data_IF_372828968706
#
_entry.id   IF_372828968706
#
_cell.length_a   1.000
_cell.length_b   1.000
_cell.length_c   1.000
_cell.angle_alpha   90.00
_cell.angle_beta   90.00
_cell.angle_gamma   90.00
#
_symmetry.space_group_name_H-M   'P 1'
#
loop_
_entity.id
_entity.type
_entity.pdbx_description
1 polymer ?
#
# COMPACT_ATOMS: atom_id res chain seq x y z
N UNK A 1 -46.07 9.40 -6.31
CA UNK A 1 -45.10 10.00 -5.60
C UNK A 1 -43.98 9.21 -4.60
N UNK A 2 -43.21 8.38 -4.80
CA UNK A 2 -42.10 7.74 -4.19
C UNK A 2 -41.52 9.22 -3.86
N UNK A 3 -41.41 9.32 -2.55
CA UNK A 3 -40.56 10.12 -2.01
C UNK A 3 -39.09 9.30 -1.99
N UNK A 4 -38.00 10.39 -2.45
CA UNK A 4 -36.44 10.54 -2.71
C UNK A 4 -36.45 10.67 -1.08
N UNK A 5 -36.01 9.72 -0.20
CA UNK A 5 -35.04 10.35 0.69
C UNK A 5 -33.75 11.43 0.01
N UNK A 6 -34.58 12.44 1.00
CA UNK A 6 -33.06 13.55 1.05
C UNK A 6 -31.82 12.58 1.03
N UNK A 7 -30.63 12.50 -0.05
CA UNK A 7 -29.66 11.99 -0.36
C UNK A 7 -28.94 13.24 0.37
N UNK A 8 -28.18 13.28 1.57
CA UNK A 8 -27.52 14.81 1.72
C UNK A 8 -26.54 14.53 1.00
N UNK A 9 -26.33 15.43 1.15
CA UNK A 9 -25.01 16.25 -0.23
C UNK A 9 -23.53 16.47 1.01
N UNK A 10 -22.79 15.67 0.59
CA UNK A 10 -21.92 15.20 1.34
C UNK A 10 -20.36 16.31 0.96
N UNK A 11 -19.82 16.32 0.02
CA UNK A 11 -18.95 17.04 -1.00
C UNK A 11 -19.66 17.77 -2.14
N UNK A 12 -18.52 18.74 -2.54
CA UNK A 12 -19.04 19.28 -3.92
C UNK A 12 -18.48 17.98 -5.31
N UNK A 13 -18.41 17.98 -6.35
CA UNK A 13 -17.97 17.26 -7.26
C UNK A 13 -15.92 17.31 -7.37
N UNK A 14 -15.73 18.92 -7.09
CA UNK A 14 -14.21 19.12 -7.65
C UNK A 14 -13.29 18.54 -6.01
N UNK A 15 -14.05 18.45 -4.95
CA UNK A 15 -13.37 17.72 -4.29
C UNK A 15 -13.90 15.94 -3.79
N UNK A 16 -15.01 15.84 -4.70
CA UNK A 16 -14.63 14.44 -4.87
C UNK A 16 -13.36 13.44 -4.77
N UNK A 17 -12.52 13.39 -6.29
CA UNK A 17 -11.59 12.89 -5.96
C UNK A 17 -10.86 12.56 -4.49
N UNK A 18 -10.46 13.93 -3.68
CA UNK A 18 -9.86 13.77 -2.34
C UNK A 18 -10.64 12.63 -1.64
N UNK A 19 -12.53 13.26 -1.32
CA UNK A 19 -13.07 13.16 -0.67
C UNK A 19 -13.04 11.25 -0.39
N UNK A 20 -13.37 10.61 -1.88
CA UNK A 20 -12.72 9.02 -2.08
C UNK A 20 -11.56 8.18 -1.83
N UNK A 21 -10.55 9.53 -1.84
CA UNK A 21 -9.41 8.89 -1.03
C UNK A 21 -9.50 8.87 0.31
N UNK A 22 -10.06 9.86 1.21
CA UNK A 22 -9.87 9.68 2.80
C UNK A 22 -10.78 8.71 2.81
N UNK A 23 -11.59 8.89 2.44
CA UNK A 23 -13.08 7.94 2.79
C UNK A 23 -12.68 6.61 2.83
N UNK A 24 -11.81 5.87 1.95
CA UNK A 24 -11.53 4.45 1.84
C UNK A 24 -12.59 4.09 0.80
N UNK A 25 -13.22 4.68 -0.34
CA UNK A 25 -14.26 4.31 -0.99
C UNK A 25 -13.78 3.20 -2.22
N UNK A 26 -13.97 1.95 -2.18
CA UNK A 26 -13.82 1.65 -3.23
C UNK A 26 -14.31 1.31 -4.57
N UNK A 27 -15.75 1.89 -4.60
CA UNK A 27 -16.31 1.75 -5.51
C UNK A 27 -17.38 3.60 -5.48
N UNK A 28 -17.70 4.02 -7.04
CA UNK A 28 -18.56 4.88 -6.83
C UNK A 28 -19.84 4.70 -8.17
N UNK A 29 -20.95 5.24 -7.98
CA UNK A 29 -22.27 4.96 -8.93
C UNK A 29 -22.61 6.46 -9.60
N UNK A 30 -22.21 7.15 -10.33
CA UNK A 30 -22.43 7.79 -11.05
C UNK A 30 -23.57 8.11 -12.02
N UNK A 31 -24.76 8.60 -11.48
CA UNK A 31 -26.00 8.94 -12.02
C UNK A 31 -26.11 10.69 -12.84
N UNK A 32 -25.93 10.60 -14.14
CA UNK A 32 -26.27 11.59 -14.70
C UNK A 32 -27.67 11.82 -15.69
N UNK A 33 -28.29 12.85 -15.56
CA UNK A 33 -29.77 13.29 -16.48
C UNK A 33 -29.18 13.48 -17.58
N UNK A 34 -30.07 12.95 -18.58
CA UNK A 34 -30.55 13.21 -20.08
C UNK A 34 -29.91 14.40 -20.69
N UNK A 35 -29.87 15.48 -19.49
CA UNK A 35 -29.56 16.66 -20.04
C UNK A 35 -28.33 17.28 -19.37
N UNK A 36 -27.30 16.87 -18.46
CA UNK A 36 -26.00 16.87 -18.40
C UNK A 36 -24.90 16.10 -18.99
N UNK A 37 -23.95 17.27 -19.33
CA UNK A 37 -22.94 16.39 -20.13
C UNK A 37 -22.26 15.23 -19.77
N UNK A 38 -21.86 14.33 -20.48
CA UNK A 38 -20.85 13.36 -20.01
C UNK A 38 -19.65 14.00 -18.68
N UNK A 39 -19.46 13.59 -18.05
CA UNK A 39 -18.24 14.13 -16.85
C UNK A 39 -16.73 13.44 -17.15
N UNK A 40 -16.54 13.63 -18.59
CA UNK A 40 -15.06 13.18 -18.79
C UNK A 40 -14.17 13.24 -17.96
N UNK A 41 -14.22 14.79 -17.02
CA UNK A 41 -13.12 14.63 -16.22
C UNK A 41 -13.33 14.24 -15.25
N UNK A 42 -13.93 14.22 -14.57
CA UNK A 42 -14.48 13.51 -12.92
C UNK A 42 -13.84 12.28 -13.33
N UNK A 43 -14.91 11.62 -14.07
CA UNK A 43 -14.37 10.29 -14.60
C UNK A 43 -13.03 9.94 -14.43
N UNK A 44 -12.32 10.25 -15.76
CA UNK A 44 -10.96 10.50 -15.23
C UNK A 44 -10.03 10.02 -14.14
N UNK A 45 -10.28 11.87 -13.26
CA UNK A 45 -9.91 11.57 -12.22
C UNK A 45 -10.21 10.73 -10.93
N UNK A 46 -11.56 10.01 -11.07
CA UNK A 46 -11.88 9.39 -9.70
C UNK A 46 -11.23 7.79 -10.60
N UNK A 47 -11.24 7.56 -11.78
CA UNK A 47 -10.60 6.11 -12.56
C UNK A 47 -8.84 6.31 -12.31
N UNK A 48 -8.52 7.75 -11.74
CA UNK A 48 -7.24 7.63 -11.37
C UNK A 48 -6.48 7.45 -10.22
N UNK A 49 -7.58 7.16 -9.35
CA UNK A 49 -7.43 7.15 -7.67
C UNK A 49 -7.36 5.54 -7.65
N UNK A 50 -7.82 4.85 -8.82
CA UNK A 50 -7.75 3.56 -8.59
C UNK A 50 -9.22 2.83 -7.99
N UNK A 51 -9.97 3.43 -8.08
CA UNK A 51 -11.60 3.37 -7.79
C UNK A 51 -12.30 2.97 -8.63
N UNK A 52 -13.17 2.03 -8.24
CA UNK A 52 -13.79 1.46 -9.42
C UNK A 52 -15.52 2.20 -9.70
N UNK A 53 -15.51 2.88 -10.75
CA UNK A 53 -16.60 3.84 -11.37
C UNK A 53 -17.83 3.43 -12.22
N UNK A 54 -19.07 2.85 -11.33
CA UNK A 54 -20.61 2.94 -12.41
C UNK A 54 -21.06 3.67 -12.99
N UNK A 55 -21.18 3.95 -14.03
CA UNK A 55 -22.03 4.85 -14.89
C UNK A 55 -23.48 4.51 -15.24
N UNK A 56 -23.84 4.90 -14.81
CA UNK A 56 -25.42 4.84 -15.24
C UNK A 56 -25.79 4.81 -17.16
N UNK A 57 -26.24 4.23 -17.69
CA UNK A 57 -26.14 4.33 -19.05
C UNK A 57 -27.06 4.75 -19.85
N UNK A 58 -27.87 6.21 -19.27
CA UNK A 58 -28.29 7.18 -20.33
C UNK A 58 -27.73 7.76 -21.41
N UNK A 59 -26.51 7.76 -21.58
CA UNK A 59 -25.36 8.01 -22.80
C UNK A 59 -24.36 7.05 -22.27
N UNK A 60 -24.31 6.35 -23.72
CA UNK A 60 -22.59 5.39 -23.75
C UNK A 60 -21.85 6.22 -24.50
N UNK A 61 -21.01 6.36 -24.47
CA UNK A 61 -19.52 7.41 -25.11
C UNK A 61 -18.15 6.31 -24.92
N UNK A 62 -17.30 5.81 -25.70
CA UNK A 62 -16.91 4.98 -25.64
C UNK A 62 -15.25 6.18 -24.97
N UNK A 63 -14.64 5.24 -23.79
CA UNK A 63 -13.88 5.97 -23.16
C UNK A 63 -12.66 5.63 -23.69
N UNK A 64 -11.95 6.28 -24.40
CA UNK A 64 -10.27 5.46 -25.09
C UNK A 64 -9.71 4.92 -23.50
N UNK A 65 -9.01 3.85 -23.50
CA UNK A 65 -8.15 3.35 -22.83
C UNK A 65 -8.56 2.61 -21.50
N UNK A 66 -10.10 2.68 -21.23
CA UNK A 66 -10.83 1.78 -20.30
C UNK A 66 -11.26 1.35 -21.01
N UNK A 67 -11.57 -0.04 -19.49
CA UNK A 67 -12.40 -0.99 -20.48
C UNK A 67 -13.93 -0.75 -19.66
N UNK A 68 -14.67 -0.99 -20.22
CA UNK A 68 -15.98 -0.45 -20.06
C UNK A 68 -17.31 -2.01 -19.96
N UNK A 69 -17.85 -2.45 -18.91
CA UNK A 69 -18.45 -3.33 -18.70
C UNK A 69 -19.70 -2.87 -18.79
N UNK A 70 -20.72 -3.94 -19.10
CA UNK A 70 -22.51 -3.59 -17.89
C UNK A 70 -22.67 -4.96 -16.87
N UNK A 71 -23.01 -4.21 -15.75
CA UNK A 71 -23.61 -5.06 -14.96
C UNK A 71 -24.42 -4.64 -14.05
N UNK A 72 -25.36 -5.36 -13.48
CA UNK A 72 -26.68 -5.37 -12.63
C UNK A 72 -25.91 -4.82 -11.07
N UNK A 73 -26.31 -3.46 -10.31
CA UNK A 73 -25.90 -3.31 -9.31
C UNK A 73 -27.54 -3.16 -8.97
N UNK A 74 -28.15 -4.13 -7.71
CA UNK A 74 -29.58 -4.39 -7.17
C UNK A 74 -30.64 -4.00 -8.43
N UNK A 75 -31.21 -2.83 -8.11
CA UNK A 75 -32.49 -2.91 -9.55
C UNK A 75 -31.66 -1.86 -10.85
N UNK A 76 -30.87 -1.49 -10.56
CA UNK A 76 -29.64 -0.92 -11.93
C UNK A 76 -28.97 -1.32 -12.48
N UNK A 77 -29.32 -1.11 -14.14
CA UNK A 77 -28.36 -1.72 -14.97
C UNK A 77 -27.34 -0.54 -15.36
N UNK A 78 -25.97 -0.61 -14.67
CA UNK A 78 -24.98 0.33 -14.61
C UNK A 78 -23.56 0.03 -15.84
N UNK A 79 -23.36 0.61 -16.38
CA UNK A 79 -21.89 0.97 -17.47
C UNK A 79 -21.22 1.08 -16.08
N UNK A 80 -19.94 0.42 -16.00
CA UNK A 80 -18.98 -0.06 -15.00
C UNK A 80 -17.22 0.53 -16.07
N UNK A 81 -16.81 1.73 -15.51
CA UNK A 81 -15.87 1.67 -16.01
C UNK A 81 -14.42 1.87 -15.47
N UNK A 82 -13.41 0.81 -15.80
CA UNK A 82 -12.10 0.70 -14.73
C UNK A 82 -10.99 0.40 -15.43
N UNK A 83 -9.59 0.83 -15.22
CA UNK A 83 -8.72 0.92 -15.18
C UNK A 83 -8.21 -0.65 -15.12
N UNK A 84 -8.55 -1.12 -13.79
CA UNK A 84 -7.59 -2.65 -13.40
C UNK A 84 -8.85 -3.49 -13.15
N UNK A 85 -9.72 -4.26 -14.43
CA UNK A 85 -10.96 -4.79 -14.12
C UNK A 85 -10.49 -6.55 -14.24
N UNK A 86 -10.39 -6.87 -13.09
CA UNK A 86 -10.42 -8.32 -12.93
C UNK A 86 -11.46 -9.05 -12.35
N UNK A 87 -11.85 -10.01 -13.21
CA UNK A 87 -12.92 -10.99 -12.53
C UNK A 87 -13.22 -11.51 -11.34
N UNK A 88 -14.53 -11.30 -10.84
CA UNK A 88 -14.56 -11.94 -9.29
C UNK A 88 -13.92 -13.27 -9.03
N UNK A 89 -13.68 -14.27 -10.26
CA UNK A 89 -13.28 -15.49 -10.06
C UNK A 89 -11.40 -15.20 -9.77
N UNK A 90 -11.01 -14.57 -10.89
CA UNK A 90 -9.41 -13.59 -10.37
C UNK A 90 -9.23 -13.15 -9.41
N UNK A 91 -10.51 -12.49 -8.69
CA UNK A 91 -9.75 -11.82 -7.62
C UNK A 91 -9.62 -13.03 -6.22
N UNK A 92 -10.81 -13.48 -6.72
CA UNK A 92 -10.92 -14.83 -6.00
C UNK A 92 -9.65 -16.04 -5.96
N UNK A 93 -9.09 -16.33 -6.67
CA UNK A 93 -8.09 -16.86 -7.12
C UNK A 93 -7.11 -16.15 -6.67
N UNK A 94 -6.43 -15.30 -6.55
CA UNK A 94 -5.62 -13.83 -6.50
C UNK A 94 -5.46 -13.96 -5.00
N UNK A 95 -6.84 -14.00 -3.92
CA UNK A 95 -7.10 -13.89 -2.94
C UNK A 95 -6.25 -14.95 -2.15
N UNK A 96 -6.94 -16.39 -2.97
CA UNK A 96 -6.39 -17.83 -2.33
C UNK A 96 -4.83 -17.81 -2.53
N UNK A 97 -4.35 -17.09 -3.44
CA UNK A 97 -2.72 -17.09 -3.57
C UNK A 97 -2.05 -16.30 -2.37
N UNK A 98 -2.74 -15.30 -2.01
CA UNK A 98 -2.20 -14.36 -1.15
C UNK A 98 -2.49 -15.42 0.09
N UNK A 99 -3.69 -16.06 0.35
CA UNK A 99 -3.94 -16.91 2.12
C UNK A 99 -2.14 -17.84 2.08
N UNK A 100 -2.92 -18.36 0.90
CA UNK A 100 -1.59 -19.86 0.87
C UNK A 100 -0.50 -19.51 1.01
N UNK A 101 0.26 -18.77 0.17
CA UNK A 101 1.52 -17.93 0.27
C UNK A 101 1.73 -17.40 1.72
N UNK A 102 1.09 -16.89 1.92
CA UNK A 102 1.00 -15.37 3.52
C UNK A 102 0.58 -16.55 4.52
N UNK A 103 0.43 -17.78 4.63
CA UNK A 103 0.63 -18.76 5.56
C UNK A 103 2.19 -19.42 5.49
N UNK A 104 2.32 -19.66 4.35
CA UNK A 104 3.57 -20.78 4.60
C UNK A 104 4.93 -19.44 4.89
N UNK A 105 4.62 -18.34 4.04
CA UNK A 105 5.51 -16.66 4.03
C UNK A 105 5.40 -16.51 5.89
N UNK A 106 4.43 -16.38 6.68
CA UNK A 106 4.06 -16.62 8.59
C UNK A 106 4.88 -17.86 8.90
N UNK A 107 4.79 -18.80 8.44
CA UNK A 107 5.32 -20.10 8.78
C UNK A 107 6.69 -20.19 8.49
N UNK A 108 7.85 -19.49 8.06
CA UNK A 108 8.74 -19.02 7.56
C UNK A 108 9.44 -18.36 8.64
N UNK A 109 8.61 -17.32 8.73
CA UNK A 109 8.63 -16.04 9.17
C UNK A 109 8.88 -16.38 10.86
N UNK A 110 8.36 -17.25 11.16
CA UNK A 110 8.07 -17.70 12.56
C UNK A 110 9.45 -18.56 12.75
N UNK A 111 9.88 -19.80 12.10
CA UNK A 111 11.45 -20.25 12.11
C UNK A 111 12.48 -19.29 12.54
N UNK A 112 12.16 -18.33 11.18
CA UNK A 112 13.41 -17.18 11.52
C UNK A 112 13.17 -16.08 12.96
N UNK A 113 12.34 -16.23 12.92
CA UNK A 113 12.16 -15.56 14.66
C UNK A 113 12.44 -16.32 15.88
N UNK A 114 12.84 -17.60 15.30
CA UNK A 114 13.59 -18.33 16.88
C UNK A 114 15.18 -18.25 16.92
N UNK A 115 15.38 -17.83 15.41
CA UNK A 115 17.17 -17.34 15.13
C UNK A 115 17.42 -16.10 15.23
N UNK A 116 17.01 -15.01 14.48
CA UNK A 116 17.05 -14.06 14.92
C UNK A 116 16.33 -12.91 15.78
N UNK A 117 15.66 -13.32 16.48
CA UNK A 117 15.08 -12.52 17.80
C UNK A 117 15.76 -12.15 18.79
N UNK A 118 16.94 -13.62 18.93
CA UNK A 118 17.67 -13.33 20.17
C UNK A 118 18.54 -12.92 19.61
N UNK A 119 19.23 -12.71 18.76
CA UNK A 119 20.74 -12.45 17.51
C UNK A 119 20.05 -10.66 18.07
N UNK A 120 18.95 -10.26 17.62
CA UNK A 120 18.94 -8.22 17.43
C UNK A 120 18.51 -8.22 18.90
N UNK A 121 17.77 -8.96 19.54
CA UNK A 121 17.72 -8.64 21.10
C UNK A 121 18.97 -8.51 21.92
N UNK A 122 19.76 -9.60 21.43
CA UNK A 122 21.29 -8.95 22.08
C UNK A 122 22.36 -8.25 21.70
N UNK A 123 22.41 -7.97 20.26
CA UNK A 123 22.50 -7.09 19.62
C UNK A 123 22.30 -5.29 20.26
N UNK A 124 20.88 -5.12 20.35
CA UNK A 124 20.46 -4.06 20.91
C UNK A 124 18.99 -4.10 21.64
N UNK A 125 18.88 -4.38 22.87
CA UNK A 125 17.96 -4.58 23.73
C UNK A 125 16.86 -4.05 22.88
N UNK A 126 15.49 -4.11 23.22
CA UNK A 126 14.14 -3.30 22.60
C UNK A 126 13.54 -4.13 21.69
N UNK A 127 12.15 -4.13 21.48
CA UNK A 127 11.24 -4.62 20.49
C UNK A 127 11.72 -5.39 19.01
N UNK A 128 11.56 -6.82 18.83
CA UNK A 128 12.17 -7.21 17.34
C UNK A 128 11.56 -7.05 16.47
N UNK A 129 10.41 -6.52 16.08
CA UNK A 129 9.79 -6.23 15.02
C UNK A 129 9.67 -4.61 15.03
N UNK A 130 10.28 -4.11 14.27
CA UNK A 130 9.36 -2.43 13.79
C UNK A 130 8.15 -2.07 12.95
N UNK A 131 7.78 -1.09 13.25
CA UNK A 131 6.45 -0.85 12.25
C UNK A 131 6.88 0.19 11.66
N UNK A 132 6.46 0.27 10.43
CA UNK A 132 6.45 1.35 9.76
C UNK A 132 4.74 1.90 9.42
N UNK A 133 4.27 2.73 8.95
CA UNK A 133 3.10 2.98 8.00
C UNK A 133 3.52 3.70 6.53
N UNK A 134 2.42 2.92 5.85
CA UNK A 134 2.63 2.97 4.43
C UNK A 134 1.08 3.27 3.97
N UNK A 135 0.85 3.73 2.54
CA UNK A 135 -0.58 4.00 1.79
C UNK A 135 -0.35 3.11 0.86
N UNK A 136 -1.19 1.68 1.15
CA UNK A 136 -1.99 0.52 0.34
C UNK A 136 -2.80 1.31 -0.46
N UNK A 137 -4.19 0.11 -1.36
CA UNK A 137 -5.30 0.46 -1.98
C UNK A 137 -6.13 1.35 -1.86
N UNK A 138 -6.46 2.57 -2.02
CA UNK A 138 -7.56 3.36 -2.16
C UNK A 138 -7.08 4.29 -1.25
N UNK A 139 -5.09 4.71 -0.96
CA UNK A 139 -4.81 5.80 -0.12
C UNK A 139 -5.26 4.82 1.38
N UNK A 140 -5.61 3.89 1.85
CA UNK A 140 -5.87 3.17 3.05
C UNK A 140 -4.48 3.12 3.61
N UNK A 141 -4.08 3.41 4.75
CA UNK A 141 -2.85 3.65 5.68
C UNK A 141 -2.88 2.43 6.18
N UNK A 142 -1.73 1.43 6.36
CA UNK A 142 -1.68 0.52 7.42
C UNK A 142 -0.11 0.33 8.01
N UNK A 143 -0.06 -0.75 9.07
CA UNK A 143 1.36 -0.83 9.30
C UNK A 143 1.82 -2.25 8.62
N UNK A 144 2.99 -1.97 8.17
CA UNK A 144 4.04 -2.43 7.85
C UNK A 144 4.46 -3.34 8.70
N UNK A 145 4.58 -4.38 8.99
CA UNK A 145 5.71 -5.14 9.75
C UNK A 145 7.18 -5.59 8.97
N UNK A 146 8.18 -5.24 9.60
CA UNK A 146 9.59 -5.55 9.19
C UNK A 146 10.70 -6.15 10.38
N UNK A 147 11.33 -7.43 10.88
CA UNK A 147 12.21 -7.39 12.09
C UNK A 147 12.96 -6.14 12.10
N UNK A 148 12.92 -5.94 13.27
CA UNK A 148 14.45 -4.44 13.04
C UNK A 148 15.69 -5.03 12.82
N UNK A 149 16.02 -4.24 11.68
CA UNK A 149 17.45 -4.22 11.22
C UNK A 149 18.53 -2.89 12.03
N UNK A 150 17.97 -1.82 12.14
CA UNK A 150 18.56 -0.82 13.11
C UNK A 150 18.35 -0.22 14.35
N UNK A 151 19.38 0.13 14.92
CA UNK A 151 18.70 0.52 16.26
C UNK A 151 18.20 1.70 16.82
N UNK A 152 17.38 1.72 17.69
CA UNK A 152 16.11 2.29 18.60
C UNK A 152 16.23 4.05 17.80
N UNK A 153 17.59 4.41 17.81
CA UNK A 153 17.62 6.14 17.69
C UNK A 153 17.88 6.52 16.46
N UNK A 154 17.31 5.41 15.32
CA UNK A 154 18.33 5.07 14.11
C UNK A 154 17.50 6.81 12.99
N UNK A 155 16.70 6.98 13.84
CA UNK A 155 15.82 8.44 12.87
C UNK A 155 16.13 9.18 13.49
N UNK A 156 16.32 9.72 14.48
CA UNK A 156 17.01 10.48 15.55
C UNK A 156 18.07 11.36 14.78
N UNK A 157 19.15 9.96 14.61
CA UNK A 157 20.49 10.21 13.92
C UNK A 157 19.96 10.57 12.50
N UNK A 158 19.17 10.03 11.63
CA UNK A 158 19.26 10.41 10.24
C UNK A 158 19.28 11.67 9.91
N UNK A 159 18.69 12.72 10.71
CA UNK A 159 19.01 14.12 10.14
C UNK A 159 20.58 14.90 10.35
N UNK A 160 21.41 13.90 11.29
CA UNK A 160 22.86 14.02 11.44
C UNK A 160 23.69 13.71 10.27
N UNK A 161 22.92 12.80 9.74
CA UNK A 161 23.76 11.41 8.60
C UNK A 161 23.55 12.07 7.27
N UNK A 162 22.37 13.17 6.67
CA UNK A 162 21.55 13.49 5.55
C UNK A 162 22.77 14.23 5.01
N UNK A 163 23.73 15.16 5.63
CA UNK A 163 25.09 15.73 4.98
C UNK A 163 25.61 14.64 4.00
N UNK A 164 25.56 13.43 4.27
CA UNK A 164 26.36 12.30 3.70
C UNK A 164 25.43 11.63 2.89
N UNK A 165 24.62 11.81 2.43
CA UNK A 165 23.55 11.48 1.81
C UNK A 165 23.90 11.28 0.24
N UNK A 166 23.97 10.47 -0.55
CA UNK A 166 24.88 10.17 -2.28
C UNK A 166 23.29 10.58 -2.93
N UNK A 167 22.52 10.24 -2.78
CA UNK A 167 21.29 10.68 -3.93
C UNK A 167 20.75 12.11 -3.70
N UNK A 168 21.66 13.01 -3.12
CA UNK A 168 21.30 14.79 -2.73
C UNK A 168 19.83 15.47 -2.78
N UNK A 169 19.01 14.38 -3.04
CA UNK A 169 17.30 14.90 -3.51
C UNK A 169 16.17 14.39 -2.62
N UNK A 170 17.14 14.41 -0.82
CA UNK A 170 16.37 14.30 0.37
C UNK A 170 15.22 13.57 0.36
N UNK A 171 14.85 12.90 -1.10
CA UNK A 171 13.71 11.84 -1.07
C UNK A 171 13.97 10.43 -1.10
N UNK A 172 15.27 10.28 -0.81
CA UNK A 172 15.56 8.58 -0.63
C UNK A 172 17.11 8.93 0.16
N UNK A 173 17.33 8.41 1.05
CA UNK A 173 18.66 8.46 2.02
C UNK A 173 18.86 6.83 1.38
N UNK A 174 20.54 6.62 1.49
CA UNK A 174 21.38 6.02 1.31
C UNK A 174 22.53 6.59 1.43
N UNK A 175 23.48 5.68 2.05
CA UNK A 175 24.98 5.51 2.24
C UNK A 175 25.83 4.12 2.11
N UNK A 176 26.90 4.44 1.59
CA UNK A 176 27.40 2.97 1.57
C UNK A 176 27.62 2.21 2.61
N UNK A 177 27.73 3.21 3.73
CA UNK A 177 28.10 2.31 5.25
C UNK A 177 26.73 3.06 6.34
N UNK A 178 26.20 2.16 7.00
CA UNK A 178 24.74 3.10 7.52
C UNK A 178 24.97 2.81 8.94
N UNK A 179 26.03 3.73 9.73
CA UNK A 179 26.14 3.30 10.91
C UNK A 179 24.85 3.00 12.05
N UNK A 180 23.82 3.11 11.43
CA UNK A 180 22.97 2.78 12.13
C UNK A 180 22.02 1.42 12.46
N UNK A 181 22.75 0.82 11.60
CA UNK A 181 22.49 -0.48 11.28
C UNK A 181 23.00 -0.89 12.76
N UNK A 182 22.10 -2.31 13.44
CA UNK A 182 22.44 -3.39 14.20
C UNK A 182 24.00 -4.01 14.12
N UNK A 183 25.01 -3.56 14.74
CA UNK A 183 26.17 -3.96 14.74
C UNK A 183 27.20 -3.56 13.93
N UNK A 184 26.93 -2.28 12.92
CA UNK A 184 27.57 -1.87 12.33
C UNK A 184 28.65 -0.91 12.68
N UNK A 185 29.85 -0.96 12.67
CA UNK A 185 30.73 0.01 13.91
C UNK A 185 31.71 0.80 12.54
N UNK A 186 32.55 1.57 12.74
CA UNK A 186 33.03 2.60 12.79
C UNK A 186 34.45 2.02 13.23
N UNK A 187 35.83 1.22 12.51
CA UNK A 187 36.59 1.14 13.66
C UNK A 187 37.32 2.44 14.37
N UNK A 188 39.03 2.05 14.74
CA UNK A 188 39.52 3.41 15.27
C UNK A 188 40.16 3.55 14.01
N UNK A 189 40.48 2.23 12.97
CA UNK A 189 41.83 2.38 11.99
C UNK A 189 41.04 3.19 10.52
N UNK A 190 39.54 3.23 10.90
CA UNK A 190 38.89 3.69 9.65
C UNK A 190 38.23 2.76 8.92
N UNK A 191 38.24 1.79 9.08
CA UNK A 191 37.60 0.52 8.78
C UNK A 191 36.12 0.33 9.15
N UNK A 192 35.20 -0.24 8.28
CA UNK A 192 34.02 -0.55 8.52
C UNK A 192 34.00 -2.35 9.15
N UNK A 193 33.36 -2.38 9.51
CA UNK A 193 32.72 -4.17 10.31
C UNK A 193 31.51 -3.80 9.96
N UNK A 194 30.71 -5.02 9.27
CA UNK A 194 29.67 -4.96 8.96
C UNK A 194 28.85 -5.81 10.10
N UNK A 195 27.63 -5.84 10.76
CA UNK A 195 26.99 -6.34 11.65
C UNK A 195 25.89 -6.98 11.19
N UNK A 196 25.08 -7.98 11.81
CA UNK A 196 24.18 -8.64 12.19
C UNK A 196 22.95 -8.25 11.30
N UNK A 197 22.64 -6.37 11.07
CA UNK A 197 21.90 -5.87 10.97
C UNK A 197 21.25 -5.67 9.29
N UNK A 198 23.15 -5.59 8.70
CA UNK A 198 23.52 -5.23 7.35
C UNK A 198 23.42 -6.72 6.78
N UNK A 199 23.60 -7.72 7.81
CA UNK A 199 23.08 -8.80 6.79
C UNK A 199 21.73 -9.46 6.53
N UNK A 200 20.96 -9.47 7.82
CA UNK A 200 19.41 -9.17 7.50
C UNK A 200 18.56 -8.21 6.28
N UNK A 201 19.45 -6.71 6.14
CA UNK A 201 18.93 -6.00 5.17
C UNK A 201 19.06 -6.67 3.31
N UNK A 202 20.43 -7.28 3.57
CA UNK A 202 21.35 -7.80 2.37
C UNK A 202 20.36 -8.87 1.50
N UNK A 203 19.96 -9.71 2.91
CA UNK A 203 19.23 -10.78 2.94
C UNK A 203 18.05 -10.57 2.32
N UNK A 204 17.16 -8.98 2.74
CA UNK A 204 16.01 -9.23 2.58
C UNK A 204 15.02 -10.01 3.53
N UNK A 205 15.84 -10.50 4.66
CA UNK A 205 15.39 -11.45 6.03
C UNK A 205 14.18 -10.30 6.60
N UNK A 206 14.62 -8.82 7.16
CA UNK A 206 13.69 -8.13 7.57
C UNK A 206 12.18 -7.61 7.16
N UNK A 207 12.16 -8.14 5.76
CA UNK A 207 11.01 -8.54 5.11
C UNK A 207 9.59 -9.46 5.73
N UNK A 208 10.20 -10.43 6.18
CA UNK A 208 9.46 -11.82 5.81
C UNK A 208 8.18 -11.37 7.36
N UNK A 209 8.34 -10.62 8.00
CA UNK A 209 6.84 -10.31 8.43
C UNK A 209 5.71 -9.64 8.20
N UNK A 210 5.94 -8.93 6.54
CA UNK A 210 5.15 -8.50 6.19
C UNK A 210 4.36 -9.93 5.27
N UNK A 211 4.41 -10.83 5.25
CA UNK A 211 3.74 -11.94 5.02
C UNK A 211 2.62 -11.81 5.60
N UNK A 212 2.26 -11.60 7.06
CA UNK A 212 1.41 -11.30 7.78
C UNK A 212 0.48 -10.07 7.34
N UNK A 213 1.14 -9.12 7.05
CA UNK A 213 0.22 -7.93 6.23
C UNK A 213 -0.63 -8.55 4.85
N UNK A 214 0.17 -9.23 4.14
CA UNK A 214 -0.28 -10.26 3.04
C UNK A 214 -1.69 -10.68 3.77
N UNK A 215 -1.45 -11.78 4.78
CA UNK A 215 -2.62 -12.68 5.47
C UNK A 215 -3.92 -11.90 5.70
N UNK A 216 -3.29 -10.59 6.21
CA UNK A 216 -4.93 -9.60 7.01
C UNK A 216 -5.28 -9.26 5.33
N UNK A 217 -4.39 -8.93 4.73
CA UNK A 217 -5.18 -8.24 3.54
C UNK A 217 -4.69 -6.63 2.77
N UNK A 218 -3.57 -6.22 3.80
CA UNK A 218 -3.08 -4.85 3.76
C UNK A 218 -2.64 -4.97 2.51
N UNK A 219 -1.56 -5.96 2.12
CA UNK A 219 -0.71 -6.18 0.73
C UNK A 219 -1.17 -7.37 -0.01
N UNK A 220 -0.14 -7.81 -1.19
CA UNK A 220 -1.02 -8.60 -1.69
C UNK A 220 0.66 -9.08 -1.99
N UNK A 221 0.80 -10.70 -2.55
CA UNK A 221 1.96 -11.53 -2.72
C UNK A 221 2.56 -10.96 -4.35
N UNK A 222 1.43 -10.45 -5.23
CA UNK A 222 1.37 -9.88 -6.55
C UNK A 222 0.77 -8.46 -6.67
N UNK A 223 0.89 -7.53 -6.58
CA UNK A 223 0.57 -6.09 -6.57
C UNK A 223 0.56 -5.40 -7.94
#
# INVERSE_FOLDING_TARGET
>A
MSEIEEIPVIVEEEELPHYVCQGWIDEVIVVTSEVVPYPDKLLNQLTETGVTVHLNLAKVTSVPGKRQFVEKIGPYTVLTTSINYASSFQLFLKRMMDVIGGLIGCALTAVLFLFLAPVIYLSSPGPIFFTQERVGKNGKRFKMYKFRSMYMDAEARRDELMKENKLGDGKMFKLDFDPRVIGNQIMPDGSHKTGIGEFIRRTSLDEFPQFFNVLKGDMSLVG
#
